data_IF_395221998713
#
_entry.id   IF_395221998713
#
_cell.length_a   1.000
_cell.length_b   1.000
_cell.length_c   1.000
_cell.angle_alpha   90.00
_cell.angle_beta   90.00
_cell.angle_gamma   90.00
#
_symmetry.space_group_name_H-M   'P 1'
#
loop_
_entity.id
_entity.type
_entity.pdbx_description
1 polymer ?
#
# COMPACT_ATOMS: atom_id res chain seq x y z
N UNK A 1 -2.11 -7.45 13.22
CA UNK A 1 -1.49 -7.37 11.47
C UNK A 1 -1.72 -6.17 11.39
N UNK A 2 -3.60 -5.29 11.94
CA UNK A 2 -3.88 -4.01 11.50
C UNK A 2 -2.52 -2.88 12.16
N UNK A 3 -2.24 -2.96 13.52
CA UNK A 3 -1.19 -2.37 13.67
C UNK A 3 -0.27 -2.02 12.88
N UNK A 4 0.44 -3.25 12.12
CA UNK A 4 1.45 -2.57 11.55
C UNK A 4 1.14 -2.44 10.06
N UNK A 5 -0.16 -2.30 9.78
CA UNK A 5 -0.95 -1.85 8.47
C UNK A 5 -0.44 0.04 9.07
N UNK A 6 -1.50 0.23 9.88
CA UNK A 6 -1.35 1.99 11.08
C UNK A 6 0.16 2.47 10.82
N UNK A 7 1.10 1.62 11.35
CA UNK A 7 2.24 2.30 11.61
C UNK A 7 3.04 2.39 10.17
N UNK A 8 3.21 1.26 8.81
CA UNK A 8 3.29 1.98 7.49
C UNK A 8 2.73 2.79 6.93
N UNK A 9 1.28 3.25 6.97
CA UNK A 9 0.73 4.12 7.06
C UNK A 9 1.19 5.70 7.42
N UNK A 10 1.57 5.45 8.96
CA UNK A 10 2.08 6.71 9.78
C UNK A 10 3.02 7.05 9.49
N UNK A 11 4.26 6.23 9.01
CA UNK A 11 5.42 6.35 9.04
C UNK A 11 5.68 6.75 7.36
N UNK A 12 4.80 6.18 5.93
CA UNK A 12 4.59 7.22 5.13
C UNK A 12 3.82 7.99 5.09
N UNK A 13 3.19 8.85 6.15
CA UNK A 13 2.49 10.20 5.63
C UNK A 13 1.64 9.63 5.32
N UNK A 14 0.65 8.42 5.32
CA UNK A 14 -0.98 8.17 4.40
C UNK A 14 -1.59 7.70 5.76
N UNK A 15 -2.87 7.97 4.85
CA UNK A 15 -4.00 8.09 5.63
C UNK A 15 -4.53 6.45 5.18
N UNK A 16 -5.30 5.88 6.24
CA UNK A 16 -6.13 4.57 6.00
C UNK A 16 -6.82 4.97 4.76
N UNK A 17 -7.83 5.73 3.83
CA UNK A 17 -8.10 5.67 3.03
C UNK A 17 -7.45 5.10 1.87
N UNK A 18 -6.05 5.25 1.93
CA UNK A 18 -5.21 4.93 1.02
C UNK A 18 -5.16 3.22 1.05
N UNK A 19 -4.92 2.82 2.11
CA UNK A 19 -4.94 1.08 2.27
C UNK A 19 -6.13 0.46 2.20
N UNK A 20 -7.44 1.25 2.42
CA UNK A 20 -8.89 0.67 1.88
C UNK A 20 -8.81 0.48 0.18
N UNK A 21 -8.10 1.56 -0.56
CA UNK A 21 -8.00 1.65 -1.74
C UNK A 21 -7.38 1.01 -2.25
N UNK A 22 -6.28 0.13 -1.71
CA UNK A 22 -5.61 -0.87 -2.07
C UNK A 22 -5.97 -2.32 -1.91
N UNK A 23 -6.59 -2.09 -0.82
CA UNK A 23 -7.57 -3.38 -0.42
C UNK A 23 -8.59 -4.04 -1.04
N UNK A 24 -9.43 -2.39 -1.83
CA UNK A 24 -10.37 -2.83 -2.85
C UNK A 24 -9.94 -3.41 -4.30
N UNK A 25 -8.73 -2.19 -4.45
CA UNK A 25 -7.49 -3.07 -5.88
C UNK A 25 -7.25 -4.09 -5.81
N UNK A 26 -6.56 -4.99 -4.65
CA UNK A 26 -6.29 -6.32 -4.74
C UNK A 26 -7.02 -7.41 -4.26
N UNK A 27 -8.33 -7.22 -3.40
CA UNK A 27 -8.66 -8.19 -3.33
C UNK A 27 -10.77 -8.04 -3.22
N UNK A 28 -10.97 -6.71 -3.72
CA UNK A 28 -12.04 -6.37 -3.87
C UNK A 28 -13.37 -6.01 -2.52
N UNK A 29 -12.53 -5.87 -1.66
CA UNK A 29 -12.64 -4.95 0.15
C UNK A 29 -12.70 -3.87 -0.06
N UNK A 30 -13.82 -3.42 0.45
CA UNK A 30 -14.16 -2.03 0.85
C UNK A 30 -12.94 -1.28 2.41
N UNK A 31 -12.80 -1.87 3.12
CA UNK A 31 -12.37 -1.65 3.93
C UNK A 31 -11.31 -3.00 4.22
N UNK A 32 -9.96 -2.27 5.10
CA UNK A 32 -8.76 -3.64 5.40
C UNK A 32 -9.21 -4.34 6.64
N UNK A 33 -10.26 -3.99 7.62
CA UNK A 33 -10.99 -4.74 8.60
C UNK A 33 -11.43 -5.84 8.39
N UNK A 34 -11.71 -6.22 7.00
CA UNK A 34 -12.81 -7.33 6.25
C UNK A 34 -11.76 -8.11 5.48
N UNK A 35 -10.40 -8.39 5.87
CA UNK A 35 -9.09 -8.68 4.87
C UNK A 35 -9.12 -9.94 6.19
N UNK A 36 -9.01 -11.14 5.71
CA UNK A 36 -7.94 -12.43 6.05
C UNK A 36 -6.83 -12.00 6.82
N UNK A 37 -5.81 -12.48 7.45
CA UNK A 37 -4.94 -12.72 8.02
C UNK A 37 -3.88 -12.90 6.43
N UNK A 38 -4.44 -13.62 5.95
CA UNK A 38 -3.12 -13.82 4.34
C UNK A 38 -3.23 -13.04 3.37
N UNK A 39 -4.65 -12.00 3.31
CA UNK A 39 -4.79 -10.35 2.73
C UNK A 39 -4.10 -9.38 3.06
N UNK A 40 -4.11 -9.42 4.25
CA UNK A 40 -3.16 -8.45 4.92
C UNK A 40 -1.93 -8.43 4.94
N UNK A 41 -1.16 -9.34 5.45
CA UNK A 41 -0.20 -10.14 5.05
C UNK A 41 0.71 -9.36 3.79
N UNK A 42 -0.28 -10.03 2.32
CA UNK A 42 -0.11 -9.26 1.37
C UNK A 42 -0.43 -8.12 1.10
N UNK A 43 -1.42 -7.23 1.92
CA UNK A 43 -1.69 -5.64 1.60
C UNK A 43 -0.23 -5.03 2.52
N UNK A 44 0.44 -5.58 3.43
CA UNK A 44 1.49 -5.12 4.35
C UNK A 44 2.93 -5.27 3.22
N UNK A 45 2.74 -6.35 2.93
CA UNK A 45 3.99 -6.17 1.40
C UNK A 45 3.95 -5.34 0.23
N UNK A 46 2.35 -5.58 -0.08
CA UNK A 46 2.51 -4.73 -1.21
C UNK A 46 2.55 -3.02 -0.99
N UNK A 47 1.93 -2.31 0.54
CA UNK A 47 1.87 -0.95 1.11
C UNK A 47 3.70 -1.12 0.77
N UNK A 48 4.69 -1.63 1.39
CA UNK A 48 6.26 -1.56 1.45
C UNK A 48 7.28 -1.53 0.32
N UNK A 49 6.40 -2.14 -0.69
CA UNK A 49 6.82 -1.95 -2.22
C UNK A 49 6.15 -0.82 -2.75
N UNK A 50 5.28 -0.36 -2.55
CA UNK A 50 5.08 0.84 -2.52
C UNK A 50 5.54 2.27 -2.22
N UNK A 51 5.65 2.49 -1.48
CA UNK A 51 6.57 3.32 -0.38
C UNK A 51 8.29 3.04 -0.99
N UNK A 52 8.79 1.98 -1.31
CA UNK A 52 10.08 1.74 -1.88
C UNK A 52 10.11 2.04 -3.29
N UNK A 53 9.07 2.31 -4.06
CA UNK A 53 9.07 2.76 -5.45
C UNK A 53 9.32 3.99 -5.52
N UNK A 54 8.77 4.76 -4.56
CA UNK A 54 8.08 6.42 -4.43
C UNK A 54 9.57 6.68 -3.84
N UNK A 55 10.20 6.31 -2.83
CA UNK A 55 11.81 6.73 -2.40
C UNK A 55 12.77 6.57 -3.81
N UNK A 56 12.46 5.56 -4.85
CA UNK A 56 13.29 5.22 -5.82
C UNK A 56 13.00 6.87 -7.00
N UNK A 57 11.62 6.69 -6.94
CA UNK A 57 11.36 7.64 -8.08
C UNK A 57 11.74 9.15 -7.33
N UNK A 58 11.82 8.91 -6.35
CA UNK A 58 11.92 10.73 -5.91
C UNK A 58 13.40 10.70 -6.03
N UNK A 59 14.04 9.66 -6.62
CA UNK A 59 15.71 9.94 -6.73
C UNK A 59 16.03 9.99 -8.14
N UNK A 60 15.42 9.50 -8.89
CA UNK A 60 15.45 9.35 -10.70
C UNK A 60 14.06 10.00 -11.42
N UNK A 61 14.44 10.89 -12.06
CA UNK A 61 14.14 11.13 -13.18
C UNK A 61 13.43 10.58 -14.33
N UNK A 62 12.29 10.64 -14.64
CA UNK A 62 12.01 10.29 -15.88
C UNK A 62 12.06 8.79 -16.40
N UNK A 63 11.02 8.31 -17.09
CA UNK A 63 11.18 7.01 -17.62
C UNK A 63 9.57 6.05 -18.20
N UNK A 64 9.57 7.65 -19.54
CA UNK A 64 8.94 6.74 -20.65
C UNK A 64 7.49 5.99 -20.75
N UNK A 65 6.34 6.48 -21.05
CA UNK A 65 5.27 6.10 -22.35
C UNK A 65 5.23 4.92 -22.57
N UNK A 66 4.56 3.69 -22.26
CA UNK A 66 3.99 2.54 -23.43
C UNK A 66 2.72 2.52 -22.92
N UNK A 67 1.64 3.08 -23.83
CA UNK A 67 1.28 2.89 -25.32
C UNK A 67 1.54 1.23 -25.87
#
# INVERSE_FOLDING_TARGET
>A
MLDKVEALLTVGGKHWNYAHAMARRMFGKDKVEYLDDTQLHKLVAALQIAENRKTEKASGDDGVRKS
#
